data_IF_856735261041
#
_entry.id   IF_856735261041
#
_cell.length_a   1.000
_cell.length_b   1.000
_cell.length_c   1.000
_cell.angle_alpha   90.00
_cell.angle_beta   90.00
_cell.angle_gamma   90.00
#
_symmetry.space_group_name_H-M   'P 1'
#
loop_
_entity.id
_entity.type
_entity.pdbx_description
1 polymer ?
#
# COMPACT_ATOMS: atom_id res chain seq x y z
N UNK A 1 -13.38 -27.41 -43.55
CA UNK A 1 -11.65 -27.54 -43.15
C UNK A 1 -11.68 -26.05 -42.71
N UNK A 2 -11.86 -25.55 -41.00
CA UNK A 2 -10.69 -24.38 -41.13
C UNK A 2 -9.85 -24.40 -40.77
N UNK A 3 -8.89 -23.65 -41.17
CA UNK A 3 -7.37 -23.39 -41.29
C UNK A 3 -7.34 -23.03 -39.77
N UNK A 4 -6.61 -23.89 -38.53
CA UNK A 4 -6.28 -23.26 -37.72
C UNK A 4 -4.62 -22.40 -38.11
N UNK A 5 -4.85 -21.32 -37.99
CA UNK A 5 -3.35 -20.46 -38.01
C UNK A 5 -2.83 -20.27 -36.81
N UNK A 6 -1.88 -21.55 -36.55
CA UNK A 6 -0.71 -21.27 -35.67
C UNK A 6 -0.26 -20.14 -35.77
N UNK A 7 -0.64 -19.43 -34.69
CA UNK A 7 -0.10 -17.60 -34.33
C UNK A 7 1.50 -18.18 -33.83
N UNK A 8 2.05 -17.85 -34.30
CA UNK A 8 3.33 -18.14 -33.60
C UNK A 8 3.70 -16.99 -32.27
N UNK A 9 3.73 -17.66 -31.55
CA UNK A 9 3.87 -17.15 -30.11
C UNK A 9 4.71 -15.46 -30.04
N UNK A 10 5.66 -15.63 -31.06
CA UNK A 10 6.26 -14.24 -31.31
C UNK A 10 5.82 -13.20 -31.35
N UNK A 11 4.89 -13.29 -32.02
CA UNK A 11 4.22 -12.30 -32.44
C UNK A 11 2.67 -11.25 -31.44
N UNK A 12 2.86 -12.09 -30.49
CA UNK A 12 2.08 -11.52 -29.35
C UNK A 12 2.67 -10.46 -28.68
N UNK A 13 4.13 -10.29 -28.55
CA UNK A 13 5.50 -9.59 -27.84
C UNK A 13 5.32 -8.16 -29.00
N UNK A 14 5.15 -7.10 -28.10
CA UNK A 14 5.67 -5.96 -28.99
C UNK A 14 6.89 -5.74 -28.64
N UNK A 15 8.35 -5.38 -29.41
CA UNK A 15 9.49 -4.54 -28.90
C UNK A 15 9.26 -3.46 -28.29
N UNK A 16 9.69 -3.42 -26.80
CA UNK A 16 9.86 -2.21 -26.42
C UNK A 16 10.89 -0.37 -26.88
N UNK A 17 10.50 0.09 -25.98
CA UNK A 17 11.24 1.47 -26.39
C UNK A 17 12.64 1.34 -26.49
N UNK A 18 13.49 2.04 -27.12
CA UNK A 18 15.07 1.78 -28.36
C UNK A 18 15.95 1.64 -26.59
N UNK A 19 16.93 0.82 -26.53
CA UNK A 19 17.68 -0.01 -25.94
C UNK A 19 19.22 1.18 -25.98
N UNK A 20 19.52 1.21 -24.64
CA UNK A 20 21.08 1.57 -24.78
C UNK A 20 21.73 0.40 -24.54
N UNK A 21 22.95 0.23 -25.42
CA UNK A 21 24.42 -0.63 -25.39
C UNK A 21 24.42 -0.77 -24.02
N UNK A 22 24.21 -2.11 -23.22
CA UNK A 22 24.97 -2.60 -22.11
C UNK A 22 23.44 -2.34 -20.90
N UNK A 23 23.16 -0.60 -21.13
CA UNK A 23 22.22 -0.53 -19.41
C UNK A 23 20.69 -0.79 -20.20
N UNK A 24 20.53 -1.03 -21.51
CA UNK A 24 18.73 -1.57 -22.38
C UNK A 24 18.18 -0.14 -21.74
N UNK A 25 16.86 -0.63 -20.81
CA UNK A 25 16.14 0.63 -20.49
C UNK A 25 16.41 1.33 -19.68
N UNK A 26 17.22 1.23 -19.09
CA UNK A 26 17.70 1.84 -17.08
C UNK A 26 17.34 2.82 -17.25
N UNK A 27 18.17 3.77 -17.90
CA UNK A 27 18.22 5.38 -18.08
C UNK A 27 16.69 5.99 -18.01
N UNK A 28 15.92 5.40 -19.04
CA UNK A 28 14.67 5.71 -19.45
C UNK A 28 13.60 5.57 -18.26
N UNK A 29 13.66 4.31 -17.71
CA UNK A 29 13.01 3.76 -16.85
C UNK A 29 13.56 4.77 -15.34
N UNK A 30 15.42 4.87 -14.80
CA UNK A 30 15.34 5.75 -13.87
C UNK A 30 15.14 7.01 -13.59
N UNK A 31 14.72 7.92 -14.91
CA UNK A 31 14.49 9.25 -15.19
C UNK A 31 13.03 9.40 -14.71
N UNK A 32 11.72 8.48 -15.37
CA UNK A 32 10.25 8.65 -15.59
C UNK A 32 9.66 7.10 -15.18
N UNK A 33 9.69 6.72 -13.91
CA UNK A 33 9.67 5.27 -14.14
C UNK A 33 7.86 5.51 -14.21
N UNK A 34 7.14 6.11 -13.93
CA UNK A 34 5.84 6.48 -14.17
C UNK A 34 5.70 6.34 -15.56
N UNK A 35 6.24 7.53 -16.25
CA UNK A 35 5.22 7.67 -17.43
C UNK A 35 6.29 6.97 -18.57
N UNK A 36 7.18 5.87 -18.28
CA UNK A 36 8.13 4.66 -18.31
C UNK A 36 6.86 3.28 -18.74
N UNK A 37 6.44 3.30 -17.60
CA UNK A 37 5.17 2.20 -17.88
C UNK A 37 4.22 2.66 -18.44
N UNK A 38 3.89 3.78 -18.77
CA UNK A 38 2.29 4.09 -19.59
C UNK A 38 3.09 4.21 -21.29
N UNK A 39 4.18 4.44 -21.32
CA UNK A 39 4.65 4.42 -23.27
C UNK A 39 4.78 3.23 -22.93
N UNK A 40 4.99 1.64 -22.06
CA UNK A 40 4.75 0.01 -22.63
C UNK A 40 3.54 0.52 -22.55
N UNK A 41 2.31 0.32 -21.83
CA UNK A 41 1.00 0.18 -22.06
C UNK A 41 0.85 0.77 -23.28
N UNK A 42 0.85 1.66 -23.72
CA UNK A 42 0.63 2.29 -24.69
C UNK A 42 1.13 1.67 -26.23
N UNK A 43 2.40 1.31 -26.18
CA UNK A 43 3.47 0.08 -27.28
C UNK A 43 2.29 -1.12 -27.13
N UNK A 44 1.93 -1.62 -26.45
CA UNK A 44 0.93 -2.99 -26.06
C UNK A 44 0.36 -3.93 -25.30
N UNK A 45 0.18 -5.07 -25.24
CA UNK A 45 -0.40 -5.87 -24.18
C UNK A 45 0.69 -6.38 -23.18
N UNK A 46 2.17 -7.18 -24.27
CA UNK A 46 3.17 -8.03 -23.75
C UNK A 46 4.04 -6.82 -24.26
N UNK A 47 5.08 -6.27 -23.28
CA UNK A 47 6.26 -5.24 -24.38
C UNK A 47 7.17 -5.77 -23.50
N UNK A 48 8.36 -6.19 -24.56
CA UNK A 48 9.88 -6.76 -24.27
C UNK A 48 11.01 -5.35 -24.02
N UNK A 49 11.53 -5.88 -22.80
CA UNK A 49 11.90 -4.73 -22.37
C UNK A 49 13.50 -5.17 -21.40
N UNK A 50 14.01 -4.09 -21.33
CA UNK A 50 15.61 -4.70 -20.46
C UNK A 50 15.75 -3.98 -19.27
N UNK A 51 15.97 -3.98 -18.09
CA UNK A 51 16.80 -3.40 -17.05
C UNK A 51 18.21 -3.89 -16.98
N UNK A 52 19.54 -2.87 -17.46
CA UNK A 52 20.85 -3.39 -17.36
C UNK A 52 20.91 -4.97 -18.83
N UNK A 53 21.23 -5.72 -18.11
CA UNK A 53 21.28 -6.69 -19.08
C UNK A 53 20.09 -7.85 -18.86
N UNK A 54 19.47 -7.83 -17.70
CA UNK A 54 18.45 -8.76 -17.23
C UNK A 54 17.33 -8.23 -18.09
N UNK A 55 16.57 -9.50 -18.68
CA UNK A 55 14.88 -9.36 -19.81
C UNK A 55 13.56 -9.32 -19.00
N UNK A 56 13.26 -8.22 -19.44
CA UNK A 56 11.93 -7.65 -18.15
C UNK A 56 10.53 -8.11 -19.70
N UNK A 57 9.79 -8.52 -19.29
CA UNK A 57 8.52 -8.21 -20.07
C UNK A 57 7.17 -7.64 -18.72
N UNK A 58 6.52 -6.45 -19.61
CA UNK A 58 5.64 -6.23 -18.98
C UNK A 58 4.31 -6.35 -19.67
N UNK A 59 3.33 -6.76 -18.35
CA UNK A 59 1.94 -6.73 -19.03
C UNK A 59 1.00 -5.96 -18.90
N UNK A 60 0.02 -5.48 -19.27
CA UNK A 60 -1.05 -4.88 -19.15
C UNK A 60 -2.23 -4.71 -19.24
N UNK A 61 -2.76 -6.03 -20.05
CA UNK A 61 -4.00 -6.78 -19.80
C UNK A 61 -4.55 -7.27 -18.57
N UNK A 62 -5.61 -7.12 -17.94
CA UNK A 62 -6.34 -8.08 -16.83
C UNK A 62 -6.16 -9.13 -16.75
N UNK A 63 -6.17 -9.78 -17.77
CA UNK A 63 -6.19 -11.20 -18.13
C UNK A 63 -4.52 -11.99 -17.46
N UNK A 64 -3.44 -11.03 -18.50
CA UNK A 64 -1.82 -11.57 -17.94
C UNK A 64 -1.79 -11.25 -16.49
N UNK A 65 -1.93 -9.99 -16.04
CA UNK A 65 -1.92 -9.43 -14.77
C UNK A 65 -2.63 -10.73 -14.11
N UNK A 66 -3.48 -11.45 -13.83
CA UNK A 66 -4.03 -12.12 -13.24
C UNK A 66 -3.62 -13.35 -13.19
N UNK A 67 -2.70 -13.81 -14.15
CA UNK A 67 -1.68 -15.15 -14.71
C UNK A 67 -0.16 -15.05 -13.58
N UNK A 68 0.07 -12.99 -13.74
CA UNK A 68 1.10 -12.94 -12.89
C UNK A 68 0.92 -13.32 -11.39
N UNK A 69 -0.03 -12.76 -10.79
CA UNK A 69 -0.55 -12.17 -9.47
C UNK A 69 -0.97 -13.68 -8.99
N UNK A 70 -1.50 -14.82 -9.69
CA UNK A 70 -1.56 -16.35 -9.09
C UNK A 70 -0.88 -16.87 -9.44
N UNK A 71 0.23 -16.48 -10.04
CA UNK A 71 1.34 -17.73 -10.51
C UNK A 71 2.54 -17.39 -9.69
N UNK A 72 2.29 -16.40 -8.64
CA UNK A 72 4.02 -16.38 -7.97
C UNK A 72 3.60 -17.30 -7.22
N UNK A 73 4.42 -17.91 -6.37
CA UNK A 73 4.27 -19.48 -5.65
C UNK A 73 4.59 -20.78 -6.52
N UNK A 74 4.01 -20.85 -7.32
CA UNK A 74 3.57 -21.67 -8.41
C UNK A 74 4.84 -21.85 -9.40
N UNK A 75 4.22 -20.49 -10.18
CA UNK A 75 5.03 -20.28 -12.09
C UNK A 75 6.03 -19.27 -11.83
N UNK A 76 6.09 -18.49 -11.02
CA UNK A 76 6.53 -17.38 -10.67
C UNK A 76 7.18 -17.72 -9.18
N UNK A 77 8.76 -16.96 -9.01
CA UNK A 77 8.85 -17.17 -7.56
C UNK A 77 8.69 -15.38 -7.77
N UNK A 78 8.67 -14.78 -6.16
CA UNK A 78 8.84 -13.41 -5.59
C UNK A 78 10.21 -12.80 -5.91
N UNK A 79 10.43 -11.37 -6.28
CA UNK A 79 11.63 -10.63 -6.96
C UNK A 79 12.27 -10.78 -5.29
N UNK A 80 13.52 -11.02 -5.24
CA UNK A 80 14.02 -10.42 -4.27
C UNK A 80 14.10 -9.19 -3.98
N UNK A 81 13.96 -8.89 -3.03
CA UNK A 81 13.97 -7.43 -2.06
C UNK A 81 15.09 -7.27 -1.94
N UNK A 82 15.93 -5.89 -2.18
CA UNK A 82 17.00 -5.24 -1.98
C UNK A 82 17.67 -5.69 0.01
N UNK A 83 19.01 -5.82 -0.33
CA UNK A 83 19.23 -5.72 1.55
C UNK A 83 19.17 -4.85 2.23
N UNK A 84 18.56 -4.08 1.62
CA UNK A 84 18.33 -2.69 2.96
C UNK A 84 16.57 -3.58 3.62
N UNK A 85 15.75 -3.35 2.74
CA UNK A 85 14.24 -4.10 3.03
C UNK A 85 14.61 -5.24 4.06
N UNK A 86 15.63 -5.94 3.68
CA UNK A 86 15.49 -7.62 4.17
C UNK A 86 16.01 -7.55 5.53
N UNK A 87 16.94 -5.98 5.82
CA UNK A 87 17.17 -5.91 7.12
C UNK A 87 16.10 -5.41 7.74
N UNK A 88 15.54 -4.65 7.67
CA UNK A 88 14.28 -4.14 8.14
C UNK A 88 13.55 -5.31 8.60
N UNK A 89 12.55 -5.96 7.78
CA UNK A 89 11.74 -6.96 7.76
C UNK A 89 12.29 -7.96 8.27
N UNK A 90 13.72 -8.52 8.23
CA UNK A 90 13.90 -9.25 8.43
C UNK A 90 13.77 -11.09 7.25
N UNK A 91 13.39 -11.47 7.56
CA UNK A 91 12.86 -12.82 7.36
C UNK A 91 10.92 -12.97 7.51
N UNK A 92 10.22 -12.03 7.38
CA UNK A 92 9.40 -12.13 7.65
C UNK A 92 8.32 -12.58 6.19
N UNK A 93 7.22 -12.68 6.54
CA UNK A 93 5.54 -12.38 5.52
C UNK A 93 5.90 -12.23 4.21
N UNK A 94 6.78 -11.32 3.88
CA UNK A 94 7.20 -10.24 2.81
C UNK A 94 8.27 -10.68 1.88
N UNK A 95 9.30 -11.29 3.01
CA UNK A 95 10.58 -11.27 2.33
C UNK A 95 10.73 -12.75 2.65
N UNK A 96 10.09 -14.08 3.00
CA UNK A 96 9.87 -15.49 2.66
C UNK A 96 9.22 -16.46 1.44
N UNK A 97 9.56 -16.92 1.16
CA UNK A 97 9.61 -18.03 -0.13
C UNK A 97 9.13 -18.99 0.22
N UNK A 98 8.38 -20.09 -0.48
CA UNK A 98 8.00 -21.22 -0.63
C UNK A 98 7.40 -21.69 0.61
N UNK A 99 8.14 -22.80 1.20
CA UNK A 99 7.15 -23.19 2.64
C UNK A 99 7.54 -22.89 3.87
N UNK A 100 8.39 -21.84 3.99
CA UNK A 100 9.04 -20.75 5.24
C UNK A 100 7.42 -19.64 4.69
N UNK A 101 7.45 -19.21 3.83
CA UNK A 101 6.34 -18.15 3.77
C UNK A 101 5.05 -18.89 3.73
N UNK A 102 4.51 -20.08 3.39
CA UNK A 102 3.31 -20.44 4.03
C UNK A 102 3.17 -20.76 4.91
N UNK A 103 3.86 -20.96 5.71
CA UNK A 103 3.80 -21.25 7.44
C UNK A 103 3.60 -20.12 7.97
N UNK A 104 4.39 -19.21 7.69
CA UNK A 104 4.32 -17.53 8.23
C UNK A 104 2.90 -16.96 7.86
N UNK A 105 2.66 -16.73 6.48
CA UNK A 105 1.05 -16.78 5.93
C UNK A 105 0.38 -17.07 7.24
N UNK A 106 0.61 -18.60 7.11
CA UNK A 106 -0.90 -19.22 7.95
C UNK A 106 -0.58 -19.01 9.34
N UNK A 107 0.06 -18.42 9.90
CA UNK A 107 0.33 -18.08 11.75
C UNK A 107 -0.02 -16.95 11.57
N UNK A 108 0.42 -15.74 10.58
CA UNK A 108 -0.27 -14.12 10.87
C UNK A 108 -1.57 -13.88 10.08
N UNK A 109 -1.89 -14.94 9.42
CA UNK A 109 -3.31 -14.41 8.68
C UNK A 109 -4.58 -14.03 9.67
N UNK A 110 -4.40 -15.20 10.51
CA UNK A 110 -5.26 -15.24 11.55
C UNK A 110 -5.86 -13.82 12.32
N UNK A 111 -4.61 -12.80 12.44
CA UNK A 111 -4.52 -11.96 13.07
C UNK A 111 -5.24 -10.64 12.66
N UNK A 112 -5.41 -10.92 11.46
CA UNK A 112 -6.25 -9.82 10.24
C UNK A 112 -7.32 -10.48 9.34
N UNK A 113 -7.80 -11.02 10.21
CA UNK A 113 -9.30 -11.78 9.74
C UNK A 113 -10.54 -10.68 10.15
N UNK A 114 -11.63 -11.00 9.41
CA UNK A 114 -12.41 -9.50 9.56
C UNK A 114 -12.99 -9.40 10.77
N UNK A 115 -13.28 -10.80 11.94
CA UNK A 115 -13.52 -10.35 13.46
C UNK A 115 -12.69 -9.47 14.33
N UNK A 116 -10.80 -9.89 13.86
CA UNK A 116 -10.20 -9.08 14.49
C UNK A 116 -10.04 -7.59 14.39
N UNK A 117 -10.36 -7.41 12.54
CA UNK A 117 -10.12 -5.92 12.00
C UNK A 117 -11.59 -5.02 13.06
N UNK A 118 -12.46 -5.96 13.25
CA UNK A 118 -14.06 -5.07 14.11
C UNK A 118 -12.91 -4.64 15.28
N UNK A 119 -12.09 -5.70 16.03
CA UNK A 119 -11.80 -5.30 17.48
C UNK A 119 -11.42 -4.11 17.64
N UNK A 120 -10.36 -3.85 16.05
CA UNK A 120 -9.33 -2.48 16.03
C UNK A 120 -9.75 -1.19 15.41
N UNK A 121 -11.13 -1.59 15.15
CA UNK A 121 -12.22 -0.36 14.72
C UNK A 121 -11.90 0.86 15.61
N UNK A 122 -12.52 0.63 17.27
CA UNK A 122 -12.51 1.58 18.14
C UNK A 122 -11.29 2.33 18.15
N UNK A 123 -10.46 1.51 18.53
CA UNK A 123 -8.93 2.45 18.19
C UNK A 123 -8.79 3.58 17.00
N UNK A 124 -9.04 2.65 16.01
CA UNK A 124 -9.12 3.94 14.89
C UNK A 124 -9.40 4.62 15.16
N UNK A 125 -10.89 4.82 15.38
CA UNK A 125 -11.84 6.30 15.41
C UNK A 125 -11.34 6.72 16.74
N UNK A 126 -10.95 6.30 17.91
CA UNK A 126 -10.31 7.35 18.59
C UNK A 126 -9.47 8.11 18.15
N UNK A 127 -8.46 7.04 17.88
CA UNK A 127 -7.08 8.03 17.22
C UNK A 127 -7.07 9.23 16.50
N UNK A 128 -8.36 8.96 15.78
CA UNK A 128 -9.01 9.82 14.33
C UNK A 128 -9.42 11.29 15.24
N UNK A 129 -10.64 11.11 15.69
CA UNK A 129 -10.89 11.91 17.05
C UNK A 129 -10.62 12.82 18.01
N UNK A 130 -9.13 11.81 18.29
CA UNK A 130 -8.40 13.07 18.75
C UNK A 130 -7.45 14.26 17.90
N UNK A 131 -7.09 13.70 17.10
CA UNK A 131 -6.83 14.19 15.86
C UNK A 131 -7.56 15.52 15.41
N UNK A 132 -9.12 15.46 14.97
CA UNK A 132 -10.00 16.33 14.65
C UNK A 132 -10.26 17.03 15.74
N UNK A 133 -10.19 16.82 17.19
CA UNK A 133 -9.69 17.60 18.59
C UNK A 133 -9.20 18.50 18.44
N UNK A 134 -7.48 18.32 17.83
CA UNK A 134 -6.77 18.87 17.59
C UNK A 134 -6.47 20.26 16.46
N UNK A 135 -7.31 19.42 15.65
CA UNK A 135 -7.76 20.41 14.41
C UNK A 135 -7.76 21.49 14.25
N UNK A 136 -7.76 22.92 14.31
CA UNK A 136 -8.56 24.27 14.53
C UNK A 136 -8.69 24.64 13.07
N UNK A 137 -9.70 25.38 12.67
CA UNK A 137 -10.00 25.95 11.43
C UNK A 137 -9.12 27.10 11.57
N UNK A 138 -8.47 27.36 9.99
CA UNK A 138 -7.78 28.13 9.64
C UNK A 138 -6.39 27.98 9.79
N UNK A 139 -5.89 26.75 10.33
CA UNK A 139 -4.11 26.52 10.70
C UNK A 139 -4.18 26.04 9.30
N UNK A 140 -2.80 26.13 9.36
CA UNK A 140 -1.92 25.41 7.84
C UNK A 140 -1.66 24.42 8.44
N UNK A 141 -1.57 22.62 7.71
CA UNK A 141 -0.71 21.27 8.15
C UNK A 141 -0.17 21.13 7.11
N UNK A 142 0.63 20.29 7.34
CA UNK A 142 1.12 19.04 5.99
C UNK A 142 0.36 18.01 6.49
N UNK A 143 -0.50 17.59 5.92
CA UNK A 143 -1.34 16.90 5.42
C UNK A 143 -0.50 15.40 5.64
N UNK A 144 0.50 15.14 5.18
CA UNK A 144 1.23 13.72 4.94
C UNK A 144 1.48 13.57 6.03
N UNK A 145 2.10 14.76 6.99
CA UNK A 145 2.66 14.36 8.14
C UNK A 145 1.78 13.96 8.96
N UNK A 146 0.52 14.96 9.80
CA UNK A 146 -0.32 14.53 10.06
C UNK A 146 -0.81 13.11 9.53
N UNK A 147 -1.55 12.49 8.60
CA UNK A 147 -1.71 11.23 8.33
C UNK A 147 -0.87 10.22 8.55
N UNK A 148 0.63 9.86 8.33
CA UNK A 148 1.23 9.18 8.35
C UNK A 148 1.69 9.25 10.20
N UNK A 149 1.35 10.23 10.68
CA UNK A 149 1.31 10.49 12.34
C UNK A 149 0.24 9.77 13.19
N UNK A 150 -0.67 9.40 12.40
CA UNK A 150 -2.31 9.33 12.70
C UNK A 150 -1.79 7.96 12.69
N UNK A 151 -1.65 7.09 11.04
CA UNK A 151 -1.52 5.80 11.01
C UNK A 151 -0.65 5.40 12.11
N UNK A 152 0.54 5.61 12.14
CA UNK A 152 1.55 5.30 12.91
C UNK A 152 1.17 5.22 14.17
N UNK A 153 0.13 6.20 14.97
CA UNK A 153 -0.25 5.95 16.13
C UNK A 153 -1.17 4.73 16.09
N UNK A 154 -2.34 4.21 15.22
CA UNK A 154 -3.24 3.56 15.04
C UNK A 154 -2.30 1.88 14.90
N UNK A 155 -1.67 1.88 13.89
CA UNK A 155 -0.40 0.89 13.72
C UNK A 155 -0.21 0.20 15.36
N UNK A 156 0.70 1.38 15.75
CA UNK A 156 1.49 1.05 17.18
C UNK A 156 0.59 0.57 18.24
N UNK A 157 -0.76 0.85 18.35
CA UNK A 157 -1.86 0.73 19.23
C UNK A 157 -2.29 -0.62 19.08
N UNK A 158 -2.81 -1.08 18.03
CA UNK A 158 -3.36 -2.27 17.29
C UNK A 158 -2.36 -3.57 17.16
N UNK A 159 -1.34 -2.83 16.89
CA UNK A 159 -0.02 -4.09 17.15
C UNK A 159 0.83 -4.08 18.24
N UNK A 160 0.71 -3.33 19.47
CA UNK A 160 1.12 -3.42 20.45
C UNK A 160 0.11 -3.48 22.06
N UNK A 161 -0.77 -2.74 21.54
CA UNK A 161 -1.91 -2.28 22.62
C UNK A 161 -1.80 -1.13 23.09
N UNK A 162 -3.19 -0.57 24.03
CA UNK A 162 -3.21 0.65 24.14
C UNK A 162 -2.32 1.44 25.49
N UNK A 163 -1.25 0.76 26.35
CA UNK A 163 -0.72 0.89 27.60
C UNK A 163 0.84 0.87 27.04
N UNK A 164 1.29 1.09 25.90
CA UNK A 164 2.18 1.59 25.08
C UNK A 164 2.41 2.72 25.39
N UNK A 165 1.84 4.04 25.87
CA UNK A 165 2.00 4.98 26.22
C UNK A 165 3.40 5.19 26.64
N UNK A 166 4.06 6.44 25.51
CA UNK A 166 5.09 6.88 26.42
C UNK A 166 6.45 6.68 25.12
N UNK A 167 6.32 5.71 24.53
CA UNK A 167 7.38 4.67 23.45
C UNK A 167 6.96 4.79 22.11
N UNK A 168 5.64 5.30 21.69
CA UNK A 168 5.05 5.49 20.40
C UNK A 168 6.16 6.44 19.71
N UNK A 169 6.62 7.42 19.99
CA UNK A 169 7.25 8.05 18.95
C UNK A 169 9.06 7.56 19.00
N UNK A 170 9.24 6.13 19.76
CA UNK A 170 10.57 5.76 19.66
C UNK A 170 10.76 4.74 19.07
N UNK A 171 9.65 3.85 18.61
CA UNK A 171 9.32 2.80 17.21
C UNK A 171 9.19 3.64 16.35
N UNK A 172 8.28 4.46 15.96
CA UNK A 172 8.02 5.38 15.03
C UNK A 172 9.08 6.18 15.00
N UNK A 173 9.66 6.87 15.56
CA UNK A 173 11.12 7.88 14.99
C UNK A 173 11.90 6.99 14.25
N UNK A 174 12.60 5.59 14.79
CA UNK A 174 13.41 4.47 14.13
C UNK A 174 12.72 4.35 12.66
N UNK A 175 11.54 3.99 12.74
CA UNK A 175 11.00 3.13 11.85
C UNK A 175 10.64 4.36 10.27
N UNK A 176 10.69 5.81 10.79
CA UNK A 176 11.31 6.86 10.10
C UNK A 176 11.86 6.95 9.29
N UNK A 177 12.86 6.72 10.22
CA UNK A 177 14.82 6.93 9.69
C UNK A 177 14.69 5.70 8.64
N UNK A 178 14.29 4.30 9.28
CA UNK A 178 14.58 3.17 8.30
C UNK A 178 14.31 3.32 7.15
N UNK A 179 12.76 3.83 6.72
CA UNK A 179 12.05 4.25 5.62
C UNK A 179 12.73 4.94 4.89
N UNK A 180 12.89 5.87 5.37
CA UNK A 180 13.71 7.16 4.19
C UNK A 180 15.07 6.63 3.95
N UNK A 181 16.13 5.70 5.08
CA UNK A 181 17.41 5.61 3.90
C UNK A 181 17.14 4.34 3.82
N UNK A 182 16.47 3.23 3.22
CA UNK A 182 15.47 2.25 1.98
C UNK A 182 15.48 3.10 0.94
N UNK A 183 14.65 4.18 1.16
CA UNK A 183 14.18 4.98 -0.16
C UNK A 183 15.23 5.68 -0.36
N UNK A 184 16.64 6.29 0.21
CA UNK A 184 17.72 7.00 -0.30
C UNK A 184 18.59 5.82 -0.79
N UNK A 185 18.49 4.83 -0.68
CA UNK A 185 19.18 3.41 -1.51
C UNK A 185 18.85 2.90 -2.30
N UNK A 186 17.82 3.58 -2.55
CA UNK A 186 16.47 2.83 -4.11
C UNK A 186 17.08 3.95 -5.09
N UNK A 187 17.58 5.39 -4.86
CA UNK A 187 17.37 6.07 -5.15
C UNK A 187 19.21 6.91 -5.82
N UNK A 188 19.89 6.28 -4.79
CA UNK A 188 21.17 6.65 -4.63
C UNK A 188 21.71 5.84 -5.52
N UNK A 189 23.59 6.66 -5.92
CA UNK A 189 24.38 5.88 -6.41
C UNK A 189 24.73 4.11 -5.14
N UNK A 190 24.67 4.37 -4.51
CA UNK A 190 24.62 3.44 -3.14
C UNK A 190 23.93 2.07 -3.27
N UNK A 191 22.88 2.26 -4.62
CA UNK A 191 22.90 0.80 -5.01
C UNK A 191 23.43 0.23 -5.65
N UNK A 192 24.75 0.92 -6.57
CA UNK A 192 25.47 0.21 -7.10
C UNK A 192 26.53 -0.10 -6.55
N UNK A 193 26.72 -0.06 -5.19
CA UNK A 193 27.78 -0.81 -3.94
C UNK A 193 27.36 -1.50 -3.63
N UNK A 194 28.74 -2.30 -3.44
CA UNK A 194 28.73 -3.62 -2.25
C UNK A 194 27.86 -3.22 -1.17
N UNK A 195 26.68 -4.24 -0.72
CA UNK A 195 26.24 -3.51 0.82
C UNK A 195 26.91 -4.07 2.19
N UNK A 196 28.55 -4.47 1.95
CA UNK A 196 29.37 -4.09 2.94
C UNK A 196 29.86 -2.87 3.45
N UNK A 197 29.95 -2.16 2.30
CA UNK A 197 30.54 -0.82 1.70
C UNK A 197 29.61 0.25 2.58
N UNK A 198 30.22 0.77 4.07
CA UNK A 198 29.83 1.46 5.18
C UNK A 198 29.64 3.29 4.82
N UNK A 199 28.18 3.42 4.55
CA UNK A 199 27.97 4.83 4.31
C UNK A 199 27.22 5.63 4.99
N UNK A 200 27.42 7.04 5.55
CA UNK A 200 26.62 7.27 6.02
C UNK A 200 25.18 6.84 6.23
N UNK A 201 24.05 6.63 4.99
CA UNK A 201 23.04 6.40 5.28
C UNK A 201 22.83 5.20 5.45
N UNK A 202 23.43 3.91 5.25
CA UNK A 202 23.60 2.46 5.78
C UNK A 202 23.85 2.37 7.15
N UNK A 203 24.51 3.17 7.78
CA UNK A 203 24.98 3.43 9.47
C UNK A 203 23.61 3.90 10.20
N UNK A 204 22.86 4.99 9.69
CA UNK A 204 21.95 5.28 10.20
C UNK A 204 20.93 3.94 10.25
N UNK A 205 20.75 3.18 9.34
CA UNK A 205 19.59 2.51 8.53
C UNK A 205 20.55 1.28 9.93
N UNK A 206 21.05 0.47 9.85
CA UNK A 206 21.72 -0.08 10.73
C UNK A 206 21.37 0.01 12.46
N UNK A 207 21.70 1.38 12.95
CA UNK A 207 21.13 1.80 14.51
C UNK A 207 19.78 2.02 14.13
N UNK A 208 18.83 2.43 13.24
CA UNK A 208 17.24 2.43 13.45
C UNK A 208 16.82 0.86 13.40
N UNK A 209 17.68 -0.03 13.03
CA UNK A 209 17.13 -1.22 13.50
C UNK A 209 17.55 -2.02 14.53
N UNK A 210 18.60 -1.65 15.13
CA UNK A 210 18.88 -1.48 16.65
C UNK A 210 17.71 -1.54 17.41
N UNK A 211 17.18 -0.14 17.29
CA UNK A 211 16.15 0.67 18.16
C UNK A 211 14.75 -0.05 17.96
N UNK A 212 14.56 -0.57 16.59
CA UNK A 212 13.54 -1.40 16.44
C UNK A 212 13.46 -2.91 17.03
N UNK A 213 14.60 -3.49 17.30
CA UNK A 213 14.88 -4.99 17.52
C UNK A 213 14.90 -4.85 18.92
N UNK A 214 15.32 -3.86 19.78
CA UNK A 214 15.48 -3.48 21.19
C UNK A 214 14.15 -3.67 21.75
N UNK A 215 13.06 -2.48 21.22
CA UNK A 215 11.69 -2.37 21.10
C UNK A 215 11.03 -3.25 21.06
N UNK A 216 10.71 -4.15 20.28
CA UNK A 216 10.16 -5.23 20.02
C UNK A 216 10.37 -6.27 20.97
N UNK A 217 11.73 -6.66 21.39
CA UNK A 217 11.84 -7.33 22.25
C UNK A 217 11.73 -7.25 23.55
N UNK A 218 11.73 -5.63 23.91
CA UNK A 218 11.04 -5.28 25.26
C UNK A 218 9.74 -5.57 25.32
N UNK A 219 8.95 -5.23 24.41
CA UNK A 219 7.54 -5.34 24.77
C UNK A 219 7.07 -6.75 24.53
N UNK A 220 7.72 -7.67 23.42
CA UNK A 220 7.50 -8.57 23.38
C UNK A 220 7.63 -9.77 24.91
N UNK A 221 9.04 -8.91 25.72
CA UNK A 221 9.17 -10.03 27.19
C UNK A 221 8.27 -9.63 28.33
N UNK A 222 7.59 -8.08 27.96
CA UNK A 222 6.84 -7.44 28.55
C UNK A 222 5.47 -8.18 28.66
N UNK A 223 5.03 -8.45 27.66
CA UNK A 223 4.03 -9.33 26.96
C UNK A 223 3.99 -10.68 27.69
N UNK A 224 4.46 -11.52 27.41
CA UNK A 224 5.06 -12.59 27.81
C UNK A 224 4.93 -12.96 28.93
N UNK A 225 5.20 -12.02 29.79
CA UNK A 225 5.49 -11.70 31.39
C UNK A 225 3.67 -11.11 31.77
N UNK A 226 3.02 -10.55 31.22
CA UNK A 226 1.83 -10.03 31.40
C UNK A 226 0.49 -11.20 31.58
N UNK A 227 0.09 -11.12 32.89
CA UNK A 227 -1.23 -12.01 33.02
C UNK A 227 -2.57 -10.90 32.61
N UNK A 228 -3.11 -11.86 31.34
CA UNK A 228 -4.35 -11.19 30.98
C UNK A 228 -4.57 -11.23 29.97
N UNK A 229 -5.54 -11.84 29.05
CA UNK A 229 -5.62 -11.98 27.42
C UNK A 229 -6.13 -10.35 27.39
N UNK A 230 -4.81 -10.16 25.83
CA UNK A 230 -5.20 -9.03 25.65
C UNK A 230 -5.61 -8.99 23.76
N UNK A 231 -5.96 -7.89 23.16
CA UNK A 231 -6.73 -7.95 22.12
C UNK A 231 -5.64 -7.41 21.31
N UNK A 232 -4.48 -7.66 21.15
CA UNK A 232 -3.80 -6.98 20.22
C UNK A 232 -2.90 -7.87 19.14
N UNK A 233 -2.24 -7.15 18.43
CA UNK A 233 -1.99 -8.23 16.55
C UNK A 233 -0.52 -9.06 17.92
N UNK A 234 0.18 -8.53 18.43
CA UNK A 234 1.58 -8.81 19.03
C UNK A 234 0.92 -10.11 20.14
N UNK A 235 0.29 -10.47 20.74
CA UNK A 235 -0.37 -11.19 21.48
C UNK A 235 -1.36 -12.11 21.16
N UNK A 236 -1.75 -12.28 19.45
CA UNK A 236 -1.83 -12.95 18.56
C UNK A 236 -0.65 -13.52 18.16
N UNK A 237 0.08 -12.96 17.62
CA UNK A 237 1.15 -13.68 16.96
C UNK A 237 2.08 -14.77 18.19
N UNK A 238 2.13 -14.39 19.48
CA UNK A 238 3.06 -14.81 20.47
C UNK A 238 1.75 -16.17 20.23
N UNK A 239 0.56 -16.14 20.49
CA UNK A 239 -0.14 -17.25 20.47
C UNK A 239 -0.41 -18.16 19.36
N UNK A 240 0.04 -17.64 18.34
CA UNK A 240 -0.01 -18.80 17.02
C UNK A 240 0.59 -20.03 17.11
N UNK A 241 -0.10 -20.84 16.93
CA UNK A 241 0.94 -22.51 16.40
C UNK A 241 0.11 -22.76 14.89
N UNK A 242 1.56 -23.42 14.56
CA UNK A 242 1.35 -23.99 12.78
C UNK A 242 0.50 -25.62 13.00
N UNK A 243 0.35 -26.17 12.17
CA UNK A 243 -0.32 -27.37 12.40
C UNK A 243 0.37 -28.64 12.96
N UNK A 244 1.94 -28.28 13.57
CA UNK A 244 2.74 -29.14 14.23
C UNK A 244 2.26 -28.90 15.54
N UNK A 245 1.75 -27.65 16.18
CA UNK A 245 1.75 -26.73 17.27
C UNK A 245 3.12 -26.08 17.69
N UNK A 246 4.07 -26.02 16.99
CA UNK A 246 5.09 -25.16 17.31
C UNK A 246 4.43 -23.28 16.99
N UNK A 247 5.59 -22.51 17.67
CA UNK A 247 5.10 -21.47 18.00
C UNK A 247 5.72 -20.32 16.59
N UNK A 248 5.79 -19.38 16.74
CA UNK A 248 7.01 -18.17 16.34
C UNK A 248 7.81 -17.57 17.16
N UNK A 249 9.06 -18.64 16.77
CA UNK A 249 10.22 -17.95 17.52
C UNK A 249 10.57 -16.20 17.51
N UNK A 250 10.93 -16.04 18.80
CA UNK A 250 11.25 -14.34 19.01
C UNK A 250 11.88 -13.71 17.70
N UNK A 251 12.63 -14.33 16.89
CA UNK A 251 12.88 -13.66 15.48
C UNK A 251 11.75 -13.46 14.47
N UNK A 252 11.23 -14.54 14.59
CA UNK A 252 10.16 -14.36 13.82
C UNK A 252 9.21 -13.77 14.23
N UNK A 253 8.70 -13.73 15.72
CA UNK A 253 7.77 -12.55 16.05
C UNK A 253 8.31 -10.98 16.05
N UNK A 254 9.48 -10.84 15.78
CA UNK A 254 10.07 -9.21 15.53
C UNK A 254 9.66 -9.14 14.19
N UNK A 255 10.25 -10.21 13.02
CA UNK A 255 10.21 -9.92 11.93
C UNK A 255 8.66 -9.62 11.73
N UNK A 256 7.73 -10.86 11.71
CA UNK A 256 5.98 -10.11 11.43
C UNK A 256 5.40 -8.65 12.21
N UNK A 257 6.17 -8.44 13.23
CA UNK A 257 5.61 -7.23 14.02
C UNK A 257 6.10 -6.25 13.02
N UNK A 258 7.37 -6.02 12.96
CA UNK A 258 8.05 -5.17 11.80
C UNK A 258 7.42 -4.90 10.37
N UNK A 259 6.97 -6.14 10.08
CA UNK A 259 6.55 -6.15 8.80
C UNK A 259 4.98 -5.63 8.33
N UNK A 260 4.15 -6.07 9.86
CA UNK A 260 2.76 -5.67 9.63
C UNK A 260 2.94 -4.20 9.85
N UNK A 261 3.55 -3.74 11.17
CA UNK A 261 3.40 -2.55 11.25
C UNK A 261 3.90 -1.67 10.29
N UNK A 262 4.93 -1.90 8.99
CA UNK A 262 5.63 -0.94 8.00
C UNK A 262 4.21 -1.00 6.99
N UNK A 263 3.78 -2.48 6.75
CA UNK A 263 2.54 -2.52 5.88
C UNK A 263 1.36 -1.35 6.04
N UNK A 264 1.26 -1.40 7.22
CA UNK A 264 -0.05 -1.08 7.47
C UNK A 264 0.05 0.45 7.95
N UNK A 265 1.52 1.37 8.24
CA UNK A 265 1.51 2.77 8.40
C UNK A 265 1.33 3.31 7.24
N UNK A 266 2.40 3.04 6.27
CA UNK A 266 3.03 4.25 5.24
C UNK A 266 2.21 4.03 4.05
N UNK A 267 1.26 2.90 4.00
CA UNK A 267 0.62 2.72 2.96
C UNK A 267 -0.64 3.36 2.86
N UNK A 268 -1.46 3.57 4.52
CA UNK A 268 -2.51 4.35 4.60
C UNK A 268 -2.40 5.50 4.98
N UNK A 269 -1.78 5.84 5.66
CA UNK A 269 -1.27 7.04 5.63
C UNK A 269 -1.15 7.92 4.29
N UNK A 270 -0.09 7.18 3.28
CA UNK A 270 0.39 7.87 1.85
C UNK A 270 -1.51 7.98 1.09
N UNK A 271 -2.29 6.96 1.38
CA UNK A 271 -3.76 7.04 0.22
C UNK A 271 -4.50 8.18 1.23
N UNK A 272 -4.33 7.97 2.64
CA UNK A 272 -5.81 9.30 3.14
C UNK A 272 -4.60 10.85 2.90
N UNK A 273 -3.80 10.78 2.93
CA UNK A 273 -3.03 12.01 2.36
C UNK A 273 -3.79 12.56 0.91
N UNK A 274 -3.54 11.52 -0.21
CA UNK A 274 -3.84 11.24 -1.32
C UNK A 274 -5.55 11.55 -1.82
N UNK A 275 -6.31 11.35 -1.20
CA UNK A 275 -7.77 11.50 -0.41
C UNK A 275 -7.88 12.33 0.09
N UNK A 276 -7.32 13.35 1.03
CA UNK A 276 -7.86 15.06 1.30
C UNK A 276 -6.75 15.68 -0.07
N UNK A 277 -6.03 15.50 -0.70
CA UNK A 277 -5.78 16.19 -1.92
C UNK A 277 -6.81 16.29 -2.74
N UNK A 278 -7.34 14.85 -3.27
CA UNK A 278 -8.27 14.58 -4.07
C UNK A 278 -9.26 15.23 -4.20
N UNK A 279 -9.92 14.86 -2.65
CA UNK A 279 -11.48 15.90 -2.23
C UNK A 279 -10.76 17.37 -2.16
N UNK A 280 -9.98 17.82 -1.93
CA UNK A 280 -10.01 19.55 -2.40
C UNK A 280 -10.02 19.97 -3.41
N UNK A 281 -9.68 19.09 -4.79
CA UNK A 281 -9.90 19.27 -6.02
C UNK A 281 -10.96 19.45 -6.50
N UNK A 282 -12.07 18.72 -6.14
CA UNK A 282 -13.17 17.82 -6.16
C UNK A 282 -14.16 18.67 -5.53
N UNK A 283 -14.97 19.66 -5.52
CA UNK A 283 -15.97 20.17 -4.44
C UNK A 283 -17.15 19.13 -4.58
N UNK A 284 -17.41 18.62 -5.77
CA UNK A 284 -18.80 17.71 -5.90
C UNK A 284 -18.43 16.61 -5.43
N UNK A 285 -17.44 15.90 -5.28
CA UNK A 285 -17.16 14.75 -4.49
C UNK A 285 -17.35 14.73 -3.15
N UNK A 286 -16.53 16.07 -2.59
CA UNK A 286 -16.64 16.56 -1.30
C UNK A 286 -18.15 16.85 -0.53
N UNK A 287 -18.70 17.35 -1.90
CA UNK A 287 -20.22 18.15 -1.06
C UNK A 287 -20.99 16.32 -0.96
N UNK A 288 -20.60 15.40 -1.49
CA UNK A 288 -21.69 14.07 -1.63
C UNK A 288 -21.11 13.23 -0.33
N UNK A 289 -19.39 13.17 -0.15
CA UNK A 289 -19.52 12.90 1.32
C UNK A 289 -19.89 13.35 2.43
N UNK A 290 -19.87 15.12 2.60
CA UNK A 290 -20.54 15.81 3.01
C UNK A 290 -21.86 15.08 3.57
N UNK A 291 -22.80 15.11 2.77
CA UNK A 291 -24.00 14.65 2.41
C UNK A 291 -23.97 13.36 3.09
N UNK A 292 -23.13 11.92 2.71
CA UNK A 292 -23.51 10.87 3.29
C UNK A 292 -23.43 11.06 5.06
N UNK A 293 -22.04 11.62 5.28
CA UNK A 293 -21.70 11.61 6.83
C UNK A 293 -22.85 12.10 7.49
N UNK A 294 -23.47 13.32 6.99
CA UNK A 294 -24.20 13.75 8.01
C UNK A 294 -25.75 12.87 8.06
N UNK A 295 -26.08 12.26 6.66
CA UNK A 295 -27.33 11.58 7.04
C UNK A 295 -26.99 9.82 7.83
N UNK A 296 -25.66 9.71 7.87
CA UNK A 296 -25.32 8.13 8.48
C UNK A 296 -25.04 8.38 10.14
N UNK A 297 -24.00 9.43 9.95
CA UNK A 297 -23.20 9.83 11.21
C UNK A 297 -23.81 10.91 12.26
N UNK A 298 -24.34 12.00 11.75
CA UNK A 298 -25.04 13.40 12.61
C UNK A 298 -24.31 13.37 13.90
N UNK A 299 -23.21 13.55 12.98
CA UNK A 299 -22.20 14.19 14.00
C UNK A 299 -21.54 13.09 15.37
N UNK A 300 -22.03 11.78 15.35
CA UNK A 300 -21.44 10.88 15.85
C UNK A 300 -19.78 10.03 15.52
N UNK A 301 -19.49 10.04 16.31
CA UNK A 301 -18.30 9.13 15.36
C UNK A 301 -18.20 7.21 15.33
N UNK A 302 -18.04 7.55 13.90
CA UNK A 302 -18.08 6.17 13.28
C UNK A 302 -17.88 4.93 13.98
N UNK A 303 -18.51 3.60 13.62
CA UNK A 303 -18.44 2.48 14.38
C UNK A 303 -18.29 1.21 13.16
N UNK A 304 -17.71 0.38 13.05
CA UNK A 304 -17.44 -0.25 12.53
C UNK A 304 -18.70 -1.13 11.32
N UNK A 305 -19.71 -0.82 12.28
CA UNK A 305 -20.80 -1.53 11.41
C UNK A 305 -21.65 -0.41 10.52
N UNK A 306 -21.00 1.04 10.90
CA UNK A 306 -21.50 2.28 9.68
C UNK A 306 -21.02 2.17 8.83
N UNK A 307 -19.78 1.31 8.20
CA UNK A 307 -19.08 0.76 7.09
C UNK A 307 -19.63 0.13 6.45
N UNK A 308 -21.29 -0.28 6.38
CA UNK A 308 -22.28 -0.74 5.12
C UNK A 308 -22.95 0.25 4.85
N UNK A 309 -23.12 1.90 5.71
CA UNK A 309 -24.13 3.16 5.21
C UNK A 309 -23.21 3.87 5.05
N UNK A 310 -21.61 3.95 4.38
CA UNK A 310 -20.59 4.42 4.16
C UNK A 310 -20.27 3.87 2.69
N UNK A 311 -21.19 3.99 1.67
CA UNK A 311 -20.50 3.29 0.16
C UNK A 311 -19.64 4.53 -0.08
N UNK A 312 -20.37 6.09 -0.46
CA UNK A 312 -19.86 7.06 -0.67
C UNK A 312 -18.05 7.22 -0.26
N UNK A 313 -18.04 7.13 1.08
CA UNK A 313 -16.80 7.06 1.61
C UNK A 313 -15.91 5.76 1.33
N UNK A 314 -16.59 4.34 1.13
CA UNK A 314 -15.70 3.89 0.57
C UNK A 314 -15.26 3.84 -1.20
N UNK A 315 -15.96 4.42 -1.82
CA UNK A 315 -15.76 4.72 -3.14
C UNK A 315 -14.57 5.79 -3.50
N UNK A 316 -14.63 6.95 -2.88
CA UNK A 316 -13.61 7.94 -2.43
C UNK A 316 -12.12 7.23 -1.91
N UNK A 317 -11.79 6.32 -0.61
CA UNK A 317 -10.80 5.71 -0.62
C UNK A 317 -10.53 4.42 -1.70
N UNK A 318 -11.27 3.88 -2.59
CA UNK A 318 -11.21 3.13 -4.10
C UNK A 318 -10.54 4.26 -4.74
N UNK A 319 -11.55 4.78 -5.29
CA UNK A 319 -10.86 5.92 -6.51
C UNK A 319 -10.06 6.86 -5.72
N UNK A 320 -9.45 6.91 -5.03
CA UNK A 320 -7.97 7.32 -4.28
C UNK A 320 -6.89 6.55 -4.87
N UNK A 321 -7.22 5.25 -4.44
CA UNK A 321 -6.34 3.68 -4.35
C UNK A 321 -5.83 3.24 -5.98
N UNK A 322 -6.73 3.64 -7.00
CA UNK A 322 -6.70 3.78 -8.30
C UNK A 322 -5.66 4.94 -8.55
N UNK A 323 -6.53 6.07 -8.58
CA UNK A 323 -5.12 7.15 -8.91
C UNK A 323 -4.03 7.72 -8.33
N UNK A 324 -3.73 6.73 -7.03
CA UNK A 324 -2.12 6.79 -6.08
C UNK A 324 -2.43 6.08 -5.40
N UNK A 325 -2.00 4.64 -6.14
CA UNK A 325 -1.67 3.57 -5.63
C UNK A 325 -0.75 3.32 -4.81
N UNK A 326 -0.17 2.90 -3.48
CA UNK A 326 0.84 2.76 -2.79
C UNK A 326 1.97 1.74 -2.97
N UNK A 327 1.34 1.04 -3.50
CA UNK A 327 2.11 0.25 -4.29
C UNK A 327 2.27 -0.16 -6.00
N UNK A 328 2.77 0.72 -6.49
CA UNK A 328 2.73 1.34 -7.69
C UNK A 328 3.22 0.25 -9.24
N UNK A 329 3.53 -1.00 -8.77
CA UNK A 329 4.27 -1.87 -9.33
C UNK A 329 4.42 -2.94 -8.80
N UNK A 330 3.98 -4.27 -9.57
CA UNK A 330 4.50 -5.60 -8.96
C UNK A 330 5.52 -6.54 -10.37
N UNK A 331 6.11 -7.57 -9.63
CA UNK A 331 6.82 -8.25 -10.34
C UNK A 331 6.50 -9.68 -9.79
N UNK A 332 6.85 -10.60 -10.64
CA UNK A 332 7.30 -12.13 -10.94
C UNK A 332 8.57 -12.42 -11.16
N UNK A 333 9.34 -13.16 -10.89
CA UNK A 333 10.47 -13.73 -11.87
C UNK A 333 10.15 -15.42 -12.45
N UNK A 334 10.04 -15.40 -13.70
CA UNK A 334 9.63 -16.46 -14.16
C UNK A 334 10.68 -17.86 -13.91
N UNK A 335 10.01 -18.85 -13.42
CA UNK A 335 10.57 -20.18 -13.37
C UNK A 335 10.68 -21.53 -14.88
N UNK A 336 11.17 -22.03 -14.25
CA UNK A 336 11.48 -22.86 -16.00
C UNK A 336 10.10 -23.71 -16.10
N UNK A 337 9.78 -23.15 -17.52
CA UNK A 337 8.19 -23.88 -18.15
C UNK A 337 7.53 -22.59 -17.09
N UNK A 338 7.65 -21.57 -17.29
CA UNK A 338 6.74 -20.38 -16.96
C UNK A 338 6.15 -20.26 -18.53
N UNK A 339 5.03 -19.69 -18.38
CA UNK A 339 4.14 -19.10 -19.37
C UNK A 339 3.39 -17.67 -18.66
N UNK A 340 2.95 -16.65 -20.27
CA UNK A 340 2.15 -15.65 -19.73
C UNK A 340 1.28 -15.84 -21.00
N UNK A 341 0.17 -15.41 -20.92
CA UNK A 341 -0.69 -15.15 -22.54
C UNK A 341 -0.11 -16.25 -23.80
N UNK A 342 -0.29 -17.54 -22.87
CA UNK A 342 0.95 -18.59 -23.64
C UNK A 342 1.78 -18.69 -24.20
N UNK A 343 2.85 -17.24 -23.93
CA UNK A 343 3.91 -17.07 -24.28
C UNK A 343 4.86 -17.82 -23.24
N UNK A 344 5.90 -18.85 -23.56
CA UNK A 344 6.83 -19.29 -23.30
C UNK A 344 7.92 -17.98 -22.76
N UNK A 345 7.94 -18.29 -21.13
CA UNK A 345 8.99 -17.21 -20.56
C UNK A 345 10.86 -18.66 -20.52
N UNK A 346 11.39 -17.67 -20.49
CA UNK A 346 12.78 -17.84 -20.04
C UNK A 346 12.73 -17.55 -18.86
N UNK A 347 14.25 -18.74 -18.28
CA UNK A 347 13.69 -18.79 -16.44
C UNK A 347 14.52 -17.51 -16.33
N UNK A 348 14.30 -16.86 -15.30
CA UNK A 348 15.09 -15.61 -15.19
C UNK A 348 14.30 -14.20 -15.58
N UNK A 349 13.59 -14.46 -16.57
CA UNK A 349 12.94 -13.53 -17.19
C UNK A 349 12.06 -12.31 -15.83
N UNK A 350 12.03 -11.21 -16.17
CA UNK A 350 11.22 -10.64 -14.65
C UNK A 350 9.95 -9.97 -15.58
N UNK A 351 8.83 -10.34 -14.78
CA UNK A 351 7.36 -9.84 -15.37
C UNK A 351 7.22 -8.85 -14.78
N UNK A 352 6.46 -7.54 -15.53
CA UNK A 352 6.51 -6.59 -14.96
C UNK A 352 4.86 -6.09 -14.93
N UNK A 353 4.24 -5.75 -14.03
CA UNK A 353 2.91 -4.81 -13.88
C UNK A 353 2.82 -3.75 -13.12
N UNK A 354 2.49 -2.84 -13.74
CA UNK A 354 2.60 -1.71 -12.68
C UNK A 354 0.57 -0.92 -12.66
N UNK A 355 0.14 -1.22 -11.13
CA UNK A 355 -1.01 -0.67 -10.74
C UNK A 355 -1.05 0.59 -11.27
N UNK A 356 -0.13 1.97 -11.27
CA UNK A 356 -0.22 2.81 -12.12
C UNK A 356 -0.76 3.13 -12.84
N UNK A 357 -0.27 2.26 -13.81
CA UNK A 357 -0.33 2.29 -15.88
C UNK A 357 -1.90 1.64 -15.62
N UNK A 358 -1.83 0.21 -15.04
CA UNK A 358 -3.12 -0.81 -15.16
C UNK A 358 -4.59 0.11 -14.64
N UNK A 359 -4.14 0.78 -14.00
CA UNK A 359 -5.18 1.79 -13.15
C UNK A 359 -5.48 2.73 -13.85
N UNK A 360 -4.82 3.10 -14.75
CA UNK A 360 -5.27 4.48 -15.76
C UNK A 360 -5.93 3.80 -17.14
N UNK A 361 -5.96 2.73 -17.49
CA UNK A 361 -6.20 2.32 -18.94
C UNK A 361 -7.52 2.23 -19.27
N UNK A 362 -7.85 3.42 -20.44
CA UNK A 362 -9.07 4.09 -20.86
C UNK A 362 -9.43 2.84 -21.66
N UNK A 363 -9.46 1.47 -21.35
CA UNK A 363 -10.49 1.08 -21.75
C UNK A 363 -10.94 -0.01 -20.79
N UNK A 364 -10.52 0.13 -19.66
CA UNK A 364 -11.55 -0.75 -18.57
C UNK A 364 -11.65 1.18 -17.47
N UNK A 365 -11.35 1.89 -17.25
CA UNK A 365 -11.31 3.53 -16.85
C UNK A 365 -11.58 4.43 -18.12
N UNK A 366 -12.95 4.70 -17.95
CA UNK A 366 -13.41 5.82 -18.70
C UNK A 366 -12.66 6.87 -17.92
N UNK A 367 -12.34 8.19 -18.87
CA UNK A 367 -11.64 9.20 -17.99
C UNK A 367 -10.81 8.74 -16.84
N UNK A 368 -9.24 8.10 -17.32
CA UNK A 368 -8.53 7.27 -16.34
C UNK A 368 -8.14 9.02 -15.24
N UNK A 369 -7.76 9.74 -15.78
CA UNK A 369 -7.42 10.72 -15.05
C UNK A 369 -8.63 11.65 -13.47
N UNK A 370 -9.39 11.42 -14.11
CA UNK A 370 -10.75 12.36 -13.52
C UNK A 370 -10.87 11.42 -11.82
N UNK A 371 -11.01 12.19 -10.88
CA UNK A 371 -11.85 11.75 -9.98
C UNK A 371 -12.86 11.37 -9.63
N UNK A 372 -13.40 10.49 -9.76
CA UNK A 372 -14.83 9.74 -9.72
C UNK A 372 -15.44 8.53 -8.85
N UNK A 373 -15.38 8.89 -7.50
CA UNK A 373 -15.60 8.17 -7.02
C UNK A 373 -16.71 7.25 -7.60
N UNK A 374 -18.06 7.59 -8.09
CA UNK A 374 -18.99 6.91 -8.17
C UNK A 374 -19.17 5.84 -9.38
N UNK A 375 -17.99 5.42 -9.87
CA UNK A 375 -17.30 4.48 -10.78
C UNK A 375 -17.58 3.24 -9.83
N UNK A 376 -17.04 3.29 -8.65
CA UNK A 376 -17.46 2.30 -7.66
C UNK A 376 -18.91 1.69 -7.30
N UNK A 377 -19.92 2.64 -7.76
CA UNK A 377 -21.25 2.13 -7.38
C UNK A 377 -21.77 1.06 -8.61
N UNK A 378 -22.34 0.03 -8.37
CA UNK A 378 -22.83 -1.18 -9.03
C UNK A 378 -23.43 -0.55 -10.02
N UNK A 379 -24.52 0.51 -9.37
CA UNK A 379 -25.51 1.31 -10.34
C UNK A 379 -25.37 2.27 -11.75
N UNK A 380 -24.28 2.59 -11.86
CA UNK A 380 -23.23 3.27 -12.08
C UNK A 380 -22.56 3.02 -14.04
N UNK A 381 -22.22 1.76 -13.50
CA UNK A 381 -21.49 0.96 -15.43
C UNK A 381 -21.31 -0.41 -14.50
N UNK A 382 -21.13 -1.21 -15.80
CA UNK A 382 -20.04 -2.17 -15.17
C UNK A 382 -19.04 -2.62 -14.45
N UNK A 383 -18.57 -3.46 -13.73
CA UNK A 383 -17.44 -3.35 -12.90
C UNK A 383 -15.98 -3.69 -13.94
N UNK A 384 -15.02 -2.48 -13.93
CA UNK A 384 -14.36 -3.30 -14.54
C UNK A 384 -13.67 -4.66 -14.30
N UNK A 385 -12.85 -5.29 -15.29
CA UNK A 385 -12.71 -6.45 -15.23
C UNK A 385 -11.70 -6.85 -13.91
N UNK A 386 -12.13 -8.11 -13.52
CA UNK A 386 -10.65 -8.79 -12.58
C UNK A 386 -9.40 -8.56 -12.90
N UNK A 387 -8.91 -7.74 -11.97
CA UNK A 387 -7.13 -7.89 -12.20
C UNK A 387 -6.71 -6.41 -13.07
N UNK A 388 -7.83 -5.61 -13.31
CA UNK A 388 -7.87 -4.19 -13.84
C UNK A 388 -7.56 -3.21 -12.63
N UNK A 389 -8.08 -3.60 -11.42
CA UNK A 389 -8.05 -3.40 -9.97
C UNK A 389 -7.28 -4.14 -8.87
N UNK A 390 -6.06 -3.67 -8.99
CA UNK A 390 -5.03 -4.63 -7.84
C UNK A 390 -4.66 -3.62 -7.32
N UNK A 391 -4.86 -2.89 -6.25
CA UNK A 391 -3.75 -2.16 -5.56
C UNK A 391 -3.36 -2.91 -3.82
N UNK A 392 -4.00 -3.90 -3.97
CA UNK A 392 -3.92 -5.19 -2.62
C UNK A 392 -2.93 -6.44 -3.29
N UNK A 393 -2.82 -6.13 -4.65
CA UNK A 393 -2.26 -7.21 -5.41
C UNK A 393 -3.07 -8.53 -5.82
N UNK A 394 -2.47 -9.37 -5.54
CA UNK A 394 -3.80 -10.93 -5.80
C UNK A 394 -3.10 -11.85 -5.60
N UNK A 395 -4.18 -13.27 -5.80
CA UNK A 395 -3.73 -14.51 -5.65
C UNK A 395 -2.74 -14.73 -4.07
N UNK A 396 -2.05 -15.89 -4.21
CA UNK A 396 -1.44 -15.98 -2.74
C UNK A 396 -0.70 -15.15 -1.80
N UNK A 397 -0.64 -14.12 -2.74
CA UNK A 397 0.41 -13.10 -2.16
C UNK A 397 -0.35 -11.94 -1.98
N UNK A 398 -1.51 -12.19 -2.29
CA UNK A 398 -2.60 -10.86 -2.44
C UNK A 398 -2.40 -10.67 -0.45
N UNK A 399 -2.31 -8.95 -0.53
CA UNK A 399 -2.29 -8.03 0.93
C UNK A 399 -3.09 -8.66 2.09
N UNK A 400 -2.23 -9.03 3.31
CA UNK A 400 -3.08 -9.50 4.40
C UNK A 400 -3.77 -8.77 4.66
N UNK A 401 -3.31 -7.07 5.13
CA UNK A 401 -3.89 -6.18 5.63
C UNK A 401 -4.72 -5.89 4.37
N UNK A 402 -5.17 -5.88 3.66
CA UNK A 402 -6.36 -5.21 2.65
C UNK A 402 -7.75 -4.92 3.19
N UNK A 403 -8.02 -5.68 4.31
CA UNK A 403 -9.52 -5.19 5.09
C UNK A 403 -9.23 -4.28 6.07
N UNK A 404 -7.79 -4.36 6.99
CA UNK A 404 -7.38 -3.37 7.82
C UNK A 404 -6.85 -2.20 6.98
N UNK A 405 -6.82 -1.90 6.07
CA UNK A 405 -6.45 -0.65 5.20
C UNK A 405 -7.71 0.07 4.90
N UNK A 406 -8.49 -0.73 4.17
CA UNK A 406 -9.90 -0.59 4.18
C UNK A 406 -10.49 0.54 5.06
N UNK A 407 -11.05 -0.53 5.88
CA UNK A 407 -11.17 -0.08 7.20
C UNK A 407 -10.94 1.09 8.20
N UNK A 408 -10.00 1.21 8.43
CA UNK A 408 -8.75 2.36 8.82
C UNK A 408 -9.34 3.33 7.77
N UNK A 409 -8.46 3.69 6.24
CA UNK A 409 -9.16 4.45 5.86
C UNK A 409 -10.38 4.89 5.52
N UNK A 410 -11.54 4.31 5.54
CA UNK A 410 -12.78 4.77 5.52
C UNK A 410 -13.42 5.37 6.67
N UNK A 411 -12.84 4.65 8.23
CA UNK A 411 -13.21 5.32 9.75
C UNK A 411 -12.40 6.70 9.95
N UNK A 412 -10.96 6.36 9.37
CA UNK A 412 -10.37 7.86 9.34
C UNK A 412 -11.05 9.26 8.38
N UNK A 413 -11.20 8.49 7.60
CA UNK A 413 -11.65 9.84 6.57
C UNK A 413 -13.29 10.13 6.72
N UNK A 414 -13.82 9.20 7.79
CA UNK A 414 -15.22 9.76 7.75
C UNK A 414 -15.01 10.58 9.61
N UNK A 415 -14.73 9.89 10.20
CA UNK A 415 -14.23 11.20 11.61
C UNK A 415 -13.92 12.36 10.82
N UNK A 416 -13.07 12.56 10.58
CA UNK A 416 -12.20 13.65 10.61
C UNK A 416 -12.77 15.00 9.50
N UNK A 417 -12.75 14.05 8.27
CA UNK A 417 -14.28 14.70 7.37
C UNK A 417 -15.35 15.40 7.99
N UNK A 418 -16.32 14.60 9.19
CA UNK A 418 -17.10 15.57 9.36
C UNK A 418 -16.78 16.79 10.88
N UNK A 419 -15.50 17.04 10.70
CA UNK A 419 -15.30 18.37 11.61
C UNK A 419 -14.79 19.55 10.63
N UNK A 420 -13.67 19.01 9.63
CA UNK A 420 -12.51 19.89 8.49
C UNK A 420 -12.70 18.97 7.24
N UNK A 421 -12.25 20.06 6.41
CA UNK A 421 -11.95 19.99 5.36
C UNK A 421 -10.55 20.61 4.92
N UNK A 422 -9.79 19.76 3.98
CA UNK A 422 -8.48 20.26 3.87
C UNK A 422 -8.25 21.01 2.14
N UNK A 423 -8.28 22.65 2.28
CA UNK A 423 -7.69 23.32 1.07
C UNK A 423 -6.54 23.27 0.83
N UNK A 424 -5.95 22.55 -0.27
CA UNK A 424 -4.51 22.36 -0.94
C UNK A 424 -4.07 23.52 -1.41
N UNK A 425 -5.35 24.44 -1.72
CA UNK A 425 -4.97 25.46 -2.86
C UNK A 425 -4.68 24.92 -4.50
N UNK A 426 -4.42 25.68 -5.23
CA UNK A 426 -4.48 25.23 -6.69
C UNK A 426 -3.10 24.42 -6.93
N UNK A 427 -1.88 24.45 -6.37
CA UNK A 427 -0.63 23.86 -6.57
C UNK A 427 -0.85 22.48 -6.75
N UNK A 428 -0.40 21.96 -7.97
CA UNK A 428 0.04 20.62 -8.26
C UNK A 428 0.89 19.76 -7.35
N UNK A 429 0.61 18.80 -7.07
CA UNK A 429 1.39 18.03 -6.45
C UNK A 429 1.76 16.78 -7.33
N UNK A 430 2.82 16.75 -7.81
CA UNK A 430 3.67 15.63 -8.53
C UNK A 430 3.76 14.47 -7.66
N UNK A 431 3.33 13.13 -8.34
CA UNK A 431 3.73 11.93 -7.49
C UNK A 431 5.08 11.28 -7.44
N UNK A 432 5.73 11.24 -6.39
CA UNK A 432 7.50 10.39 -6.54
C UNK A 432 7.52 8.83 -6.01
N UNK A 433 7.56 8.21 -7.08
CA UNK A 433 8.27 6.27 -6.91
C UNK A 433 9.55 6.78 -6.04
N UNK A 434 9.13 5.73 -5.07
CA UNK A 434 10.27 5.28 -3.84
C UNK A 434 9.45 3.75 -3.52
N UNK A 435 9.73 2.89 -2.45
CA UNK A 435 9.24 2.13 -1.95
C UNK A 435 7.65 2.17 -2.29
N UNK A 436 6.80 3.13 -2.08
CA UNK A 436 5.80 3.16 -2.14
C UNK A 436 5.79 4.73 -3.00
N UNK A 437 4.43 5.05 -3.66
CA UNK A 437 4.15 6.04 -4.78
C UNK A 437 3.65 7.15 -3.58
N UNK A 438 4.73 8.38 -3.41
CA UNK A 438 4.21 9.09 -2.51
C UNK A 438 4.49 10.37 -2.96
N UNK A 439 3.96 11.42 -2.61
CA UNK A 439 3.43 13.36 -2.89
C UNK A 439 5.22 13.44 -2.96
N UNK A 440 5.54 13.86 -4.18
CA UNK A 440 6.57 14.53 -4.23
C UNK A 440 7.44 15.99 -3.79
N UNK A 441 6.30 16.50 -3.13
CA UNK A 441 6.07 17.98 -1.82
C UNK A 441 5.54 17.37 -0.84
N UNK A 442 5.41 18.62 -0.08
CA UNK A 442 4.72 18.60 1.35
C UNK A 442 3.12 18.63 0.25
N UNK A 443 2.35 18.11 0.98
CA UNK A 443 0.86 18.16 0.70
C UNK A 443 0.06 19.47 2.02
N UNK A 444 0.46 20.89 1.70
CA UNK A 444 0.21 21.84 2.32
C UNK A 444 -1.22 22.27 2.28
N UNK A 445 -2.08 22.24 3.40
CA UNK A 445 -3.72 22.37 3.26
C UNK A 445 -3.76 23.34 4.38
N UNK A 446 -4.73 24.33 4.28
CA UNK A 446 -5.27 24.71 5.42
C UNK A 446 -7.01 23.98 5.92
N UNK A 447 -7.07 23.98 7.15
CA UNK A 447 -8.05 23.20 7.97
C UNK A 447 -9.63 24.27 7.10
N UNK A 448 -10.21 24.08 6.81
CA UNK A 448 -11.65 24.63 6.88
C UNK A 448 -12.27 23.92 7.60
N UNK A 449 -13.77 24.68 8.14
CA UNK A 449 -14.96 23.84 9.16
C UNK A 449 -15.19 23.07 7.80
N UNK A 450 -15.73 22.06 8.29
CA UNK A 450 -16.99 21.24 7.44
C UNK A 450 -18.60 22.40 7.61
N UNK A 451 -18.82 22.47 6.43
CA UNK A 451 -19.80 23.51 6.42
C UNK A 451 -21.02 23.04 7.02
N UNK A 452 -21.28 23.15 8.28
CA UNK A 452 -22.60 23.73 8.81
C UNK A 452 -23.90 24.18 8.52
N UNK A 453 -24.57 23.37 7.50
CA UNK A 453 -26.01 23.91 6.84
C UNK A 453 -27.00 24.16 7.64
N UNK A 454 -26.71 23.97 9.12
CA UNK A 454 -27.98 24.03 10.19
C UNK A 454 -28.72 24.75 10.47
N UNK A 455 -27.81 26.16 10.01
CA UNK A 455 -28.61 28.02 10.51
C UNK A 455 -28.98 28.88 9.63
N UNK A 456 -29.50 28.00 8.04
CA UNK A 456 -30.34 28.48 7.21
C UNK A 456 -31.87 28.48 7.48
N UNK A 457 -32.52 28.74 8.96
CA UNK A 457 -33.84 28.56 8.33
C UNK A 457 -34.40 29.06 9.97
N UNK A 458 -33.90 30.44 10.02
CA UNK A 458 -35.21 31.39 11.31
C UNK A 458 -34.43 32.88 11.37
N UNK A 459 -34.94 33.34 9.83
CA UNK A 459 -35.27 34.86 10.38
C UNK A 459 -36.27 35.21 9.17
#
# INVERSE_FOLDING_TARGET
MASETTVHGRDLVTPGPRRLPGLGNLPAFAHDPLGFFERLRVSGDLVEWRLGPQRALFVSRPEHIGELLTGIETVFRHPELGWALKLVLGDGVVTSEGAAWRRKRALVQPAVRPRQVRSYAATMTECAAQLAAAWQPGRIVDVRREMLALTQRIAVRTLFGTDSTGREDVIGSAMDVAQRAIGDEFRGLTLFLPSWVPTPGRRRLRRAVEVIDAEVARVTHERRRATGDRDDLLSRLLAARDDDGKPLSDREVRDEAVTLYIGGHETTGTTLTWAWYLLSRNPGARARLDGELRTVLAGRTPEFDDLRRLPFTEQVVKETLRLYPPVWLMTGVAKEGSTIGGLPLPAGTVVWSSQWSAHRDPRWFPDPEAFRPERWDPAVGPAAPDHAWFPFGGGARACLGARFAMVEAVLVLATLAQHVHVDTGPDEVAPRTGLTLQPGSPVRGRLIPAVDHGTAASG
#
